data_IF_899796850309
#
_entry.id   IF_899796850309
#
_cell.length_a   1.000
_cell.length_b   1.000
_cell.length_c   1.000
_cell.angle_alpha   90.00
_cell.angle_beta   90.00
_cell.angle_gamma   90.00
#
_symmetry.space_group_name_H-M   'P 1'
#
loop_
_entity.id
_entity.type
_entity.pdbx_description
1 polymer ?
#
# COMPACT_ATOMS: atom_id res chain seq x y z
N UNK A 1 13.32 -6.17 -45.98
CA UNK A 1 12.63 -5.66 -46.53
C UNK A 1 12.80 -3.99 -47.05
N UNK A 2 13.08 -3.26 -47.33
CA UNK A 2 13.44 -2.29 -47.49
C UNK A 2 11.82 -1.25 -48.26
N UNK A 3 11.30 -0.30 -47.41
CA UNK A 3 9.96 0.14 -47.38
C UNK A 3 10.40 1.87 -47.60
N UNK A 4 10.16 2.30 -48.88
CA UNK A 4 9.70 4.00 -48.75
C UNK A 4 8.47 4.39 -49.30
N UNK A 5 8.19 5.07 -47.94
CA UNK A 5 6.98 5.86 -47.79
C UNK A 5 6.51 7.19 -48.40
N UNK A 6 6.44 7.78 -48.88
CA UNK A 6 5.55 9.30 -49.18
C UNK A 6 4.32 9.32 -49.22
N UNK A 7 3.76 10.37 -48.93
CA UNK A 7 2.46 11.05 -48.59
C UNK A 7 2.28 9.81 -47.00
N UNK A 8 3.09 9.59 -46.51
CA UNK A 8 1.93 8.76 -45.23
C UNK A 8 1.65 9.99 -44.09
N UNK A 9 -0.06 9.24 -43.42
CA UNK A 9 -0.32 10.13 -42.31
C UNK A 9 0.58 10.09 -41.52
N UNK A 10 0.74 11.69 -40.62
CA UNK A 10 1.68 11.88 -39.48
C UNK A 10 1.10 11.23 -38.30
N UNK A 11 -0.02 11.46 -38.24
CA UNK A 11 -0.94 10.20 -37.26
C UNK A 11 -0.53 8.99 -36.46
N UNK A 12 -0.61 8.18 -38.04
CA UNK A 12 -0.16 7.13 -38.27
C UNK A 12 0.91 6.76 -37.91
N UNK A 13 2.51 7.64 -38.70
CA UNK A 13 3.46 7.09 -37.94
C UNK A 13 4.37 7.92 -36.58
N UNK A 14 3.13 8.53 -36.02
CA UNK A 14 3.10 9.01 -34.56
C UNK A 14 2.32 7.56 -33.71
N UNK A 15 1.55 6.77 -33.97
CA UNK A 15 1.23 5.89 -33.35
C UNK A 15 2.76 4.47 -33.53
N UNK A 16 2.67 3.88 -34.60
CA UNK A 16 3.48 3.16 -34.76
C UNK A 16 5.27 3.66 -34.51
N UNK A 17 5.47 4.84 -33.98
CA UNK A 17 6.59 5.45 -33.20
C UNK A 17 6.43 5.25 -31.48
N UNK A 18 5.13 5.58 -31.14
CA UNK A 18 4.49 4.97 -29.68
C UNK A 18 4.57 3.52 -29.81
N UNK A 19 3.90 2.40 -30.54
CA UNK A 19 4.22 1.63 -30.63
C UNK A 19 5.84 0.90 -30.36
N UNK A 20 6.52 1.36 -31.16
CA UNK A 20 8.14 0.89 -31.16
C UNK A 20 8.63 0.92 -30.36
N UNK A 21 8.45 2.47 -29.30
CA UNK A 21 9.26 2.88 -28.19
C UNK A 21 8.63 2.12 -27.24
N UNK A 22 7.32 1.77 -26.52
CA UNK A 22 6.73 1.06 -25.86
C UNK A 22 7.44 -0.39 -26.22
N UNK A 23 7.07 -1.20 -27.25
CA UNK A 23 8.44 -2.60 -27.41
C UNK A 23 10.18 -2.04 -27.00
N UNK A 24 10.83 -1.24 -26.77
CA UNK A 24 11.70 -1.21 -26.56
C UNK A 24 12.13 -0.93 -25.23
N UNK A 25 11.18 -0.31 -24.46
CA UNK A 25 10.61 -0.07 -23.13
C UNK A 25 10.61 -1.73 -22.44
N UNK A 26 9.70 -2.17 -22.87
CA UNK A 26 9.15 -3.50 -22.49
C UNK A 26 10.18 -5.06 -22.61
N UNK A 27 10.95 -4.68 -23.88
CA UNK A 27 12.47 -5.32 -23.53
C UNK A 27 13.19 -4.93 -22.53
N UNK A 28 13.15 -3.26 -21.98
CA UNK A 28 14.41 -3.47 -21.32
C UNK A 28 13.90 -3.88 -19.75
N UNK A 29 12.45 -4.42 -19.70
CA UNK A 29 12.00 -4.96 -18.86
C UNK A 29 12.22 -6.67 -18.44
N UNK A 30 12.01 -7.05 -19.78
CA UNK A 30 12.68 -8.43 -19.92
C UNK A 30 13.41 -9.00 -18.96
N UNK A 31 13.33 -10.02 -18.22
CA UNK A 31 14.26 -10.06 -17.42
C UNK A 31 14.57 -9.57 -15.99
N UNK A 32 13.79 -8.44 -15.91
CA UNK A 32 14.04 -7.45 -14.31
C UNK A 32 12.39 -7.74 -13.62
N UNK A 33 11.70 -8.54 -14.09
CA UNK A 33 10.00 -8.42 -13.90
C UNK A 33 10.44 -9.60 -12.30
N UNK A 34 11.10 -10.69 -11.97
CA UNK A 34 11.51 -11.22 -11.01
C UNK A 34 12.49 -10.78 -10.10
N UNK A 35 12.91 -9.75 -9.83
CA UNK A 35 14.21 -9.36 -8.55
C UNK A 35 13.37 -9.50 -7.56
N UNK A 36 13.37 -10.99 -6.80
CA UNK A 36 13.29 -11.06 -5.61
C UNK A 36 13.12 -9.48 -4.23
N UNK A 37 12.15 -9.14 -3.73
CA UNK A 37 12.36 -8.47 -3.30
C UNK A 37 13.83 -8.76 -1.99
N UNK A 38 14.65 -7.97 -1.05
CA UNK A 38 15.55 -7.66 -0.30
C UNK A 38 14.80 -8.47 0.69
N UNK A 39 15.65 -8.86 1.77
CA UNK A 39 15.26 -9.28 2.99
C UNK A 39 14.34 -8.20 4.12
N UNK A 40 15.14 -7.03 3.88
CA UNK A 40 14.84 -5.76 4.37
C UNK A 40 13.65 -5.44 3.68
N UNK A 41 13.09 -5.25 2.53
CA UNK A 41 11.93 -4.91 2.27
C UNK A 41 11.14 -5.48 2.69
N UNK A 42 11.20 -7.18 2.30
CA UNK A 42 10.40 -8.20 2.83
C UNK A 42 9.77 -7.62 4.49
N UNK A 43 10.75 -7.41 5.46
CA UNK A 43 10.50 -7.45 7.13
C UNK A 43 9.69 -6.24 7.02
N UNK A 44 10.20 -5.17 6.39
CA UNK A 44 9.34 -4.29 6.46
C UNK A 44 8.18 -4.53 6.19
N UNK A 45 7.52 -5.19 4.67
CA UNK A 45 6.40 -5.05 4.52
C UNK A 45 5.82 -6.18 5.64
N UNK A 46 6.39 -7.09 6.15
CA UNK A 46 5.45 -7.87 7.09
C UNK A 46 5.35 -7.47 8.39
N UNK A 47 6.16 -6.41 9.14
CA UNK A 47 6.07 -5.48 9.94
C UNK A 47 4.83 -4.63 10.06
N UNK A 48 4.95 -3.66 8.53
CA UNK A 48 3.98 -2.89 8.00
C UNK A 48 2.48 -3.54 7.89
N UNK A 49 2.21 -5.19 7.58
CA UNK A 49 1.07 -5.96 7.61
C UNK A 49 0.68 -5.78 9.29
N UNK A 50 1.37 -6.21 9.92
CA UNK A 50 0.63 -6.19 11.81
C UNK A 50 0.72 -4.98 12.11
N UNK A 51 1.29 -4.17 12.01
CA UNK A 51 0.81 -2.42 12.36
C UNK A 51 -0.43 -2.14 11.45
N UNK A 52 -1.00 -2.60 10.52
CA UNK A 52 -2.46 -2.46 9.77
C UNK A 52 -3.08 -3.05 10.50
N UNK A 53 -3.15 -4.12 10.98
CA UNK A 53 -4.35 -5.19 11.73
C UNK A 53 -4.68 -4.80 13.25
N UNK A 54 -3.33 -4.18 13.64
CA UNK A 54 -3.55 -3.81 14.85
C UNK A 54 -4.04 -2.05 14.51
N UNK A 55 -3.85 -1.38 13.83
CA UNK A 55 -4.80 0.02 13.25
C UNK A 55 -5.89 -0.18 13.34
N UNK A 56 -6.73 -1.06 12.34
CA UNK A 56 -7.73 -1.39 12.04
C UNK A 56 -8.61 -2.07 12.71
N UNK A 57 -8.32 -2.58 14.27
CA UNK A 57 -8.19 -3.44 15.27
C UNK A 57 -8.94 -2.02 15.78
N UNK A 58 -7.71 -1.26 16.34
CA UNK A 58 -8.07 0.17 17.09
C UNK A 58 -9.21 1.07 16.80
N UNK A 59 -9.50 1.26 14.99
CA UNK A 59 -10.56 2.28 14.84
C UNK A 59 -11.40 1.12 14.81
N UNK A 60 -11.81 -0.12 14.82
CA UNK A 60 -13.03 -0.65 14.59
C UNK A 60 -13.83 -1.23 16.66
N UNK A 61 -12.76 -1.22 16.71
CA UNK A 61 -12.96 -1.17 18.73
C UNK A 61 -12.77 -0.30 19.80
N UNK A 62 -12.31 1.03 19.50
CA UNK A 62 -11.94 2.30 19.90
C UNK A 62 -12.68 3.31 19.04
N UNK A 63 -12.55 3.13 17.89
CA UNK A 63 -12.75 4.42 16.79
C UNK A 63 -11.57 5.36 17.28
N UNK A 64 -10.55 5.00 17.08
CA UNK A 64 -9.56 6.16 17.49
C UNK A 64 -8.17 5.84 16.37
N UNK A 65 -7.53 6.77 15.68
CA UNK A 65 -6.26 6.20 14.65
C UNK A 65 -5.25 6.67 15.84
N UNK A 66 -4.44 5.60 16.28
CA UNK A 66 -2.86 5.41 16.84
C UNK A 66 -1.79 5.57 15.48
N UNK A 67 -1.12 6.15 15.50
CA UNK A 67 -0.45 6.21 14.74
C UNK A 67 0.98 6.16 15.46
N UNK A 68 1.50 6.68 16.81
CA UNK A 68 2.36 5.84 17.47
C UNK A 68 2.74 5.18 18.55
N UNK A 69 3.20 4.02 18.13
CA UNK A 69 2.56 2.45 18.63
C UNK A 69 3.77 2.20 19.85
N UNK A 70 3.38 2.83 21.23
CA UNK A 70 5.13 2.79 21.74
C UNK A 70 4.43 0.87 21.99
N UNK A 71 3.68 0.73 22.58
CA UNK A 71 3.33 -0.75 23.45
C UNK A 71 3.53 -1.57 22.23
N UNK A 72 3.37 -1.80 21.12
CA UNK A 72 3.68 -3.01 20.27
C UNK A 72 5.32 -2.55 19.25
N UNK A 73 5.63 -1.33 19.99
CA UNK A 73 7.22 -0.85 19.32
C UNK A 73 8.28 -1.84 18.89
N UNK A 74 8.66 -2.32 20.05
CA UNK A 74 9.25 -3.98 20.19
C UNK A 74 9.08 -5.02 19.09
N UNK A 75 7.67 -5.57 19.61
CA UNK A 75 7.47 -6.14 18.31
C UNK A 75 7.40 -6.41 16.98
N UNK A 76 7.09 -5.15 16.45
CA UNK A 76 7.05 -4.30 15.15
C UNK A 76 8.51 -4.17 14.90
N UNK A 77 9.95 -3.84 15.87
CA UNK A 77 10.75 -3.64 14.94
C UNK A 77 11.86 -5.05 15.31
N UNK A 78 11.50 -6.11 15.97
CA UNK A 78 11.83 -7.95 15.92
C UNK A 78 10.98 -7.70 14.96
N UNK A 79 10.09 -7.79 13.97
CA UNK A 79 9.66 -8.07 12.68
C UNK A 79 10.60 -7.65 11.51
N UNK A 80 10.80 -6.08 11.83
CA UNK A 80 11.39 -5.46 10.55
C UNK A 80 12.88 -5.20 11.27
N UNK A 81 13.53 -5.83 11.68
CA UNK A 81 14.75 -6.30 11.92
C UNK A 81 15.14 -8.17 11.66
N UNK A 82 13.90 -8.86 11.11
CA UNK A 82 14.06 -9.84 10.67
C UNK A 82 14.10 -11.38 11.24
N UNK A 83 13.72 -10.70 12.65
CA UNK A 83 13.54 -12.02 14.13
C UNK A 83 12.81 -13.13 13.30
N UNK A 84 11.85 -13.25 12.68
CA UNK A 84 10.73 -13.61 12.05
C UNK A 84 11.09 -14.57 11.06
N UNK A 85 12.05 -13.98 9.87
CA UNK A 85 13.03 -14.40 9.10
C UNK A 85 13.62 -15.95 8.80
N UNK A 86 13.02 -16.66 7.86
CA UNK A 86 14.07 -18.30 7.48
C UNK A 86 14.83 -17.59 6.44
N UNK A 87 15.86 -19.15 6.97
CA UNK A 87 17.21 -18.71 5.74
C UNK A 87 16.55 -18.95 4.48
N UNK A 88 15.26 -19.42 4.24
CA UNK A 88 14.77 -19.58 2.88
C UNK A 88 14.02 -17.91 2.75
N UNK A 89 14.30 -17.14 3.26
CA UNK A 89 13.72 -15.99 3.16
C UNK A 89 12.03 -15.26 2.73
N UNK A 90 12.12 -17.12 3.78
CA UNK A 90 10.41 -16.84 4.16
C UNK A 90 10.11 -16.45 5.75
N UNK A 91 9.01 -16.23 5.97
CA UNK A 91 8.43 -16.14 7.48
C UNK A 91 8.55 -17.55 8.34
N UNK A 92 9.06 -17.56 9.79
CA UNK A 92 9.07 -18.61 10.93
C UNK A 92 7.22 -18.73 10.78
N UNK A 93 6.84 -19.82 11.40
CA UNK A 93 5.65 -20.45 11.88
C UNK A 93 4.85 -19.10 12.96
N UNK A 94 5.59 -19.07 13.47
CA UNK A 94 5.29 -18.32 14.77
C UNK A 94 4.90 -16.44 14.53
N UNK A 95 5.17 -16.08 12.83
CA UNK A 95 4.75 -15.24 12.21
C UNK A 95 3.47 -15.40 11.79
N UNK A 96 3.43 -16.93 11.49
CA UNK A 96 2.15 -16.93 10.58
C UNK A 96 0.49 -17.14 11.36
N UNK A 97 0.96 -18.08 12.96
CA UNK A 97 0.20 -18.12 13.87
C UNK A 97 -0.42 -16.47 14.34
N UNK A 98 0.40 -15.91 14.78
CA UNK A 98 0.41 -14.41 15.29
C UNK A 98 -0.82 -13.69 14.16
N UNK A 99 -0.36 -13.41 12.49
CA UNK A 99 -0.52 -13.04 12.00
C UNK A 99 -2.75 -14.06 11.93
N UNK A 100 -2.11 -14.74 12.27
CA UNK A 100 -3.92 -15.70 11.94
C UNK A 100 -5.02 -15.21 13.60
N UNK A 101 -3.54 -14.89 14.06
CA UNK A 101 -4.74 -14.33 15.82
C UNK A 101 -5.35 -13.08 15.70
N UNK A 102 -4.25 -12.29 14.66
CA UNK A 102 -4.73 -10.85 14.72
C UNK A 102 -5.49 -10.51 13.18
N UNK A 103 -5.80 -11.47 12.35
CA UNK A 103 -6.92 -12.00 11.31
C UNK A 103 -8.15 -11.78 12.19
N UNK A 104 -8.15 -13.27 12.75
CA UNK A 104 -9.70 -13.52 14.00
C UNK A 104 -10.05 -12.44 15.13
N UNK A 105 -8.90 -11.60 15.04
CA UNK A 105 -9.46 -10.45 16.43
C UNK A 105 -9.96 -9.43 15.23
N UNK A 106 -9.58 -8.79 13.73
CA UNK A 106 -10.05 -7.90 13.46
C UNK A 106 -11.43 -8.98 12.75
N UNK A 107 -11.70 -9.73 12.25
CA UNK A 107 -12.78 -10.19 11.77
C UNK A 107 -14.01 -9.99 12.89
N UNK A 108 -13.40 -10.56 14.54
CA UNK A 108 -14.49 -9.88 15.60
C UNK A 108 -14.72 -8.50 15.95
N UNK A 109 -13.81 -7.98 15.64
CA UNK A 109 -13.58 -6.64 15.75
C UNK A 109 -14.88 -5.43 14.49
N UNK A 110 -14.60 -6.35 13.27
CA UNK A 110 -15.67 -6.04 12.32
C UNK A 110 -16.89 -6.13 12.42
N UNK A 111 -17.45 -7.19 13.54
CA UNK A 111 -18.69 -8.07 13.42
C UNK A 111 -19.20 -7.09 14.66
N UNK A 112 -18.18 -6.48 15.83
CA UNK A 112 -19.18 -5.99 16.71
C UNK A 112 -18.72 -4.58 16.61
N UNK A 113 -18.24 -3.77 15.78
CA UNK A 113 -18.02 -2.51 15.46
C UNK A 113 -19.29 -1.44 15.84
N UNK A 114 -19.02 -0.50 16.47
CA UNK A 114 -20.02 0.86 16.32
C UNK A 114 -20.10 1.56 15.20
N UNK A 115 -18.98 1.64 14.57
CA UNK A 115 -18.67 2.49 13.53
C UNK A 115 -20.11 2.35 12.84
N UNK A 116 -20.87 3.22 11.66
CA UNK A 116 -21.86 2.88 11.11
C UNK A 116 -21.30 3.05 9.57
N UNK A 117 -22.07 2.12 8.66
CA UNK A 117 -21.81 1.32 7.63
C UNK A 117 -21.06 2.47 6.90
N UNK A 118 -21.28 3.94 6.98
CA UNK A 118 -21.22 5.06 5.68
C UNK A 118 -20.87 6.15 6.76
N UNK A 119 -20.32 7.06 6.43
CA UNK A 119 -19.31 8.30 6.84
C UNK A 119 -20.37 9.48 7.27
N UNK A 120 -20.68 10.22 7.69
CA UNK A 120 -21.26 11.41 7.99
C UNK A 120 -20.95 12.38 6.96
N UNK A 121 -21.09 12.16 5.74
CA UNK A 121 -20.98 12.92 4.28
C UNK A 121 -21.04 13.98 4.53
N UNK A 122 -21.60 14.94 4.99
CA UNK A 122 -22.22 15.99 5.72
C UNK A 122 -20.87 16.98 6.44
N UNK A 123 -20.42 16.34 7.91
CA UNK A 123 -19.49 16.53 8.32
C UNK A 123 -18.76 17.22 7.67
N UNK A 124 -18.11 15.56 6.90
CA UNK A 124 -16.93 15.67 5.83
C UNK A 124 -16.93 16.90 4.96
N UNK A 125 -17.77 16.86 4.33
CA UNK A 125 -18.19 18.34 3.17
C UNK A 125 -18.15 19.72 4.02
N UNK A 126 -18.59 19.58 5.32
CA UNK A 126 -18.47 21.04 6.15
C UNK A 126 -16.55 20.85 6.39
N UNK A 127 -15.88 20.04 6.90
CA UNK A 127 -14.45 20.63 7.30
C UNK A 127 -13.80 20.74 6.42
N UNK A 128 -14.03 20.33 4.90
CA UNK A 128 -13.18 20.68 3.58
C UNK A 128 -13.50 21.55 3.25
N UNK A 129 -14.75 22.36 3.19
CA UNK A 129 -14.91 23.78 3.30
C UNK A 129 -14.15 24.83 4.50
N UNK A 130 -14.29 24.41 5.28
CA UNK A 130 -13.59 25.03 6.68
C UNK A 130 -12.04 25.32 5.75
N UNK A 131 -11.50 24.00 5.96
CA UNK A 131 -9.89 23.74 5.41
C UNK A 131 -9.61 24.47 4.30
N UNK A 132 -10.55 24.49 3.04
CA UNK A 132 -10.36 25.16 1.60
C UNK A 132 -10.28 26.98 2.09
N UNK A 133 -11.41 27.47 3.16
CA UNK A 133 -11.41 28.47 2.93
C UNK A 133 -10.33 29.32 3.78
N UNK A 134 -9.83 28.80 5.18
CA UNK A 134 -8.45 29.10 5.67
C UNK A 134 -7.67 29.15 4.65
N UNK A 135 -7.22 27.96 3.75
CA UNK A 135 -6.17 28.15 2.95
C UNK A 135 -6.36 29.55 1.96
N UNK A 136 -7.85 29.76 1.45
CA UNK A 136 -7.94 31.37 1.37
C UNK A 136 -7.57 32.30 2.08
N UNK A 137 -7.87 32.23 2.70
CA UNK A 137 -7.47 33.35 4.45
C UNK A 137 -5.77 33.47 4.36
N UNK A 138 -5.12 32.70 3.90
CA UNK A 138 -3.78 32.55 4.69
C UNK A 138 -3.82 32.24 6.02
N UNK A 139 -4.41 31.27 6.71
CA UNK A 139 -4.76 30.82 7.91
C UNK A 139 -4.24 29.42 8.42
N UNK A 140 -3.72 28.90 6.76
CA UNK A 140 -2.58 27.20 7.39
C UNK A 140 -2.04 27.91 6.02
#
# INVERSE_FOLDING_TARGET
VNAKLSHYPLRDYASMWNTMSNVVKDYDKIGKRNKKKDDLHLNKHAMHLMRLFMMAIDILERGEINTYREKEHELLMDIRFGKYQTDEGTFSDSFYDMMREYEKKLEFASKHTQLPDEPDFKSVQELVMTINERVIRDEI
#
